data_IF_679608736595
#
_entry.id   IF_679608736595
#
_cell.length_a   1.000
_cell.length_b   1.000
_cell.length_c   1.000
_cell.angle_alpha   90.00
_cell.angle_beta   90.00
_cell.angle_gamma   90.00
#
_symmetry.space_group_name_H-M   'P 1'
#
loop_
_entity.id
_entity.type
_entity.pdbx_description
1 polymer ?
#
# COMPACT_ATOMS: atom_id res chain seq x y z
N UNK A 1 -25.19 16.75 6.60
CA UNK A 1 -23.94 17.42 7.25
C UNK A 1 -22.90 16.42 7.08
N UNK A 2 -21.63 16.61 6.73
CA UNK A 2 -20.66 15.62 6.25
C UNK A 2 -19.77 15.61 7.41
N UNK A 3 -19.56 14.55 8.04
CA UNK A 3 -18.36 14.60 9.04
C UNK A 3 -17.44 14.29 8.66
N UNK A 4 -16.56 14.96 8.61
CA UNK A 4 -15.30 14.24 8.23
C UNK A 4 -14.00 14.68 9.20
N UNK A 5 -13.86 13.50 10.19
CA UNK A 5 -12.77 13.85 10.73
C UNK A 5 -12.18 12.09 11.31
N UNK A 6 -11.49 11.94 9.94
CA UNK A 6 -10.43 10.84 10.70
C UNK A 6 -9.70 11.32 12.12
N UNK A 7 -10.16 10.82 13.29
CA UNK A 7 -8.77 10.82 14.05
C UNK A 7 -7.35 9.91 13.97
N UNK A 8 -6.82 11.30 13.45
CA UNK A 8 -5.40 10.86 13.05
C UNK A 8 -4.44 10.25 14.03
N UNK A 9 -4.71 10.13 15.06
CA UNK A 9 -4.23 9.76 16.64
C UNK A 9 -4.30 8.23 16.55
N UNK A 10 -5.47 7.60 15.86
CA UNK A 10 -5.51 6.49 15.62
C UNK A 10 -4.63 5.35 15.07
N UNK A 11 -4.24 4.33 15.98
CA UNK A 11 -2.72 3.44 15.82
C UNK A 11 -3.41 2.26 15.57
N UNK A 12 -3.23 1.35 15.01
CA UNK A 12 -3.85 -0.30 15.07
C UNK A 12 -2.35 -0.83 14.40
N UNK A 13 -2.23 -2.28 15.45
CA UNK A 13 -1.19 -3.58 14.91
C UNK A 13 -1.89 -4.12 13.54
N UNK A 14 -1.05 -3.72 12.91
CA UNK A 14 -1.47 -5.46 11.74
C UNK A 14 -0.52 -5.93 11.47
N UNK A 15 -0.52 -6.88 10.78
CA UNK A 15 0.58 -7.67 10.60
C UNK A 15 0.38 -7.92 8.54
N UNK A 16 1.46 -8.48 7.75
CA UNK A 16 1.42 -8.57 6.17
C UNK A 16 1.08 -10.05 5.88
N UNK A 17 0.54 -10.03 4.86
CA UNK A 17 -0.12 -11.34 4.42
C UNK A 17 1.15 -11.96 3.07
N UNK A 18 2.02 -11.16 3.24
CA UNK A 18 3.54 -11.75 2.60
C UNK A 18 4.55 -11.46 3.23
N UNK A 19 4.32 -11.03 4.80
CA UNK A 19 5.34 -12.35 5.92
C UNK A 19 5.15 -13.90 5.45
N UNK A 20 6.39 -14.79 5.38
CA UNK A 20 6.77 -15.51 5.34
C UNK A 20 6.43 -16.68 6.57
N UNK A 21 6.12 -15.65 7.66
CA UNK A 21 5.71 -16.15 8.66
C UNK A 21 3.85 -16.60 9.14
N UNK A 22 3.06 -15.96 7.86
CA UNK A 22 1.76 -16.09 8.57
C UNK A 22 1.46 -16.58 7.14
N UNK A 23 0.83 -17.40 7.84
CA UNK A 23 0.54 -18.90 7.04
C UNK A 23 -1.36 -18.95 7.08
N UNK A 24 -1.80 -19.26 6.10
CA UNK A 24 -3.46 -19.05 5.48
C UNK A 24 -3.46 -19.35 4.37
N UNK A 25 -4.85 -19.49 3.64
CA UNK A 25 -4.90 -19.68 2.65
C UNK A 25 -5.82 -18.43 1.90
N UNK A 26 -5.36 -18.48 0.33
CA UNK A 26 -5.60 -17.25 0.01
C UNK A 26 -7.06 -16.60 0.02
N UNK A 27 -8.04 -17.12 0.55
CA UNK A 27 -9.06 -16.75 0.25
C UNK A 27 -9.14 -16.08 2.09
N UNK A 28 -8.36 -17.02 2.98
CA UNK A 28 -8.42 -16.35 4.59
C UNK A 28 -7.52 -14.87 4.44
N UNK A 29 -6.26 -14.97 3.75
CA UNK A 29 -5.68 -13.88 3.22
C UNK A 29 -6.48 -12.81 2.66
N UNK A 30 -7.30 -12.57 1.77
CA UNK A 30 -8.12 -11.88 0.72
C UNK A 30 -9.46 -11.59 2.23
N UNK A 31 -10.02 -12.23 3.10
CA UNK A 31 -10.40 -11.58 4.39
C UNK A 31 -9.95 -11.48 5.08
N UNK A 32 -9.11 -11.37 5.94
CA UNK A 32 -7.87 -10.99 6.80
C UNK A 32 -7.68 -9.20 6.03
N UNK A 33 -7.52 -8.73 4.39
CA UNK A 33 -7.49 -8.09 3.99
C UNK A 33 -8.21 -6.71 4.03
N UNK A 34 -9.45 -7.49 4.16
CA UNK A 34 -11.16 -7.02 4.44
C UNK A 34 -11.25 -6.39 5.52
N UNK A 35 -11.77 -7.71 6.87
CA UNK A 35 -11.59 -7.58 7.89
C UNK A 35 -10.97 -7.40 8.90
N UNK A 36 -9.93 -7.31 8.49
CA UNK A 36 -8.57 -7.57 10.07
C UNK A 36 -8.57 -8.86 10.90
N UNK A 37 -9.22 -9.49 10.96
CA UNK A 37 -9.51 -11.00 11.70
C UNK A 37 -8.42 -11.75 11.45
N UNK A 38 -7.32 -11.26 12.69
CA UNK A 38 -6.60 -12.05 12.55
C UNK A 38 -6.75 -13.72 12.87
N UNK A 39 -7.52 -13.88 13.18
CA UNK A 39 -8.11 -15.35 13.34
C UNK A 39 -8.22 -16.59 12.76
N UNK A 40 -7.75 -15.60 11.26
CA UNK A 40 -8.71 -16.04 9.99
C UNK A 40 -6.88 -16.64 9.68
N UNK A 41 -6.15 -16.50 10.35
CA UNK A 41 -3.79 -16.96 9.82
C UNK A 41 -3.43 -17.36 11.17
N UNK A 42 -2.72 -18.38 10.96
CA UNK A 42 -1.36 -18.43 11.18
C UNK A 42 -0.36 -17.32 11.69
N UNK A 43 -0.04 -16.59 12.69
CA UNK A 43 0.74 -15.53 12.45
C UNK A 43 1.72 -15.33 13.84
N UNK A 44 2.49 -16.69 14.24
CA UNK A 44 3.51 -17.04 15.12
C UNK A 44 4.30 -16.36 14.45
N UNK A 45 5.40 -15.80 14.98
CA UNK A 45 6.54 -14.83 14.27
C UNK A 45 6.33 -13.80 13.45
N UNK A 46 5.04 -13.48 13.28
CA UNK A 46 5.01 -12.24 11.79
C UNK A 46 5.19 -11.20 12.74
N UNK A 47 5.70 -10.90 11.49
CA UNK A 47 6.24 -9.23 11.91
C UNK A 47 5.20 -8.22 12.01
N UNK A 48 4.69 -7.59 13.13
CA UNK A 48 3.74 -6.58 13.44
C UNK A 48 4.10 -5.07 13.35
N UNK A 49 3.25 -4.25 12.37
CA UNK A 49 3.52 -3.17 12.10
C UNK A 49 2.72 -1.93 12.54
N UNK A 50 2.71 -1.21 12.78
CA UNK A 50 1.88 -0.41 13.76
C UNK A 50 1.85 1.11 12.62
N UNK A 51 0.49 1.25 12.21
CA UNK A 51 0.21 2.44 11.27
C UNK A 51 -1.09 3.02 11.82
N UNK A 52 -1.19 4.18 11.14
CA UNK A 52 -1.95 5.46 11.89
C UNK A 52 -2.54 6.23 10.55
N UNK A 53 -4.22 6.21 10.85
CA UNK A 53 -5.24 6.68 9.92
C UNK A 53 -4.12 8.35 9.63
N UNK A 54 -4.53 8.69 8.22
CA UNK A 54 -3.99 9.74 7.51
C UNK A 54 -5.34 10.52 7.42
N UNK A 55 -5.19 11.87 7.92
CA UNK A 55 -6.09 12.78 6.99
C UNK A 55 -6.07 13.37 5.86
N UNK A 56 -7.69 13.99 5.50
CA UNK A 56 -7.30 14.45 4.31
C UNK A 56 -6.21 14.98 3.74
N UNK A 57 -5.46 16.02 4.28
CA UNK A 57 -4.24 17.13 4.22
C UNK A 57 -3.20 16.28 3.69
N UNK A 58 -2.99 15.21 4.86
CA UNK A 58 -1.87 14.38 5.07
C UNK A 58 -1.59 13.29 3.76
N UNK A 59 -2.83 13.35 3.28
CA UNK A 59 -3.09 11.78 2.13
C UNK A 59 -2.39 13.29 0.85
N UNK A 60 -3.50 14.10 0.71
CA UNK A 60 -2.62 15.21 -0.40
C UNK A 60 -1.11 15.57 0.25
N UNK A 61 -0.89 16.10 0.74
CA UNK A 61 0.66 16.67 0.41
C UNK A 61 1.67 15.46 0.58
N UNK A 62 1.17 13.64 0.67
CA UNK A 62 1.63 12.47 0.27
C UNK A 62 1.48 12.94 -1.63
N UNK A 63 0.53 12.93 -2.12
CA UNK A 63 0.21 13.02 -3.59
C UNK A 63 1.12 13.77 -3.90
N UNK A 64 0.87 15.10 -3.63
CA UNK A 64 1.98 16.90 -3.88
C UNK A 64 3.84 16.16 -3.62
N UNK A 65 4.44 15.45 -2.62
CA UNK A 65 5.54 15.11 -2.72
C UNK A 65 5.74 14.32 -3.97
N UNK A 66 4.50 13.07 -4.10
CA UNK A 66 5.03 12.06 -4.68
C UNK A 66 5.15 12.61 -6.24
N UNK A 67 4.62 13.42 -6.76
CA UNK A 67 4.95 14.63 -7.83
C UNK A 67 3.54 14.37 -8.49
N UNK A 68 2.51 14.82 -8.05
CA UNK A 68 1.09 14.14 -8.94
C UNK A 68 0.99 15.36 -9.91
N UNK A 69 1.28 16.71 -9.87
CA UNK A 69 1.36 17.73 -10.99
C UNK A 69 2.26 17.02 -12.13
N UNK A 70 2.68 16.28 -12.16
CA UNK A 70 4.05 15.85 -13.35
C UNK A 70 3.73 13.96 -13.24
N UNK A 71 2.57 13.31 -13.20
CA UNK A 71 2.03 12.27 -13.43
C UNK A 71 1.87 12.33 -14.69
N UNK A 72 1.93 10.92 -15.65
CA UNK A 72 1.67 11.15 -16.89
C UNK A 72 0.36 10.96 -16.72
N UNK A 73 -0.78 11.24 -17.21
CA UNK A 73 -2.04 10.91 -17.52
C UNK A 73 -2.39 9.82 -18.41
N UNK A 74 -1.62 9.66 -19.49
CA UNK A 74 -1.49 8.55 -20.55
C UNK A 74 -0.64 7.29 -20.11
N UNK A 75 -0.07 7.26 -18.95
CA UNK A 75 0.37 6.26 -18.15
C UNK A 75 -1.18 5.99 -16.79
N UNK A 76 -1.54 6.85 -16.48
CA UNK A 76 -2.73 6.39 -15.37
C UNK A 76 -3.83 6.02 -16.65
N UNK A 77 -4.12 6.55 -17.38
CA UNK A 77 -5.32 5.33 -18.67
C UNK A 77 -4.80 4.04 -19.12
N UNK A 78 -3.76 3.63 -19.22
CA UNK A 78 -2.95 2.58 -19.59
C UNK A 78 -2.78 1.85 -18.76
N UNK A 79 -2.54 2.35 -17.37
CA UNK A 79 -2.38 1.59 -16.08
C UNK A 79 -3.87 0.78 -15.40
N UNK A 80 -5.21 1.86 -16.01
CA UNK A 80 -6.64 1.46 -15.54
C UNK A 80 -6.86 0.38 -16.98
N UNK A 81 -6.22 0.94 -17.70
CA UNK A 81 -6.76 -0.23 -19.17
C UNK A 81 -5.58 -1.83 -18.81
N UNK A 82 -4.92 -1.92 -18.06
CA UNK A 82 -3.87 -2.96 -18.41
C UNK A 82 -4.87 -4.35 -18.46
N UNK A 83 -4.55 -5.55 -18.53
CA UNK A 83 -5.22 -6.86 -18.12
C UNK A 83 -5.19 -7.06 -16.48
N UNK A 84 -6.01 -7.83 -16.48
CA UNK A 84 -6.13 -8.36 -15.03
C UNK A 84 -5.26 -9.83 -14.58
N UNK A 85 -5.23 -10.24 -15.68
CA UNK A 85 -4.51 -11.67 -15.49
C UNK A 85 -3.10 -11.36 -15.94
N UNK A 86 -1.87 -11.72 -14.85
CA UNK A 86 -0.23 -11.59 -14.98
C UNK A 86 0.20 -11.90 -16.58
N UNK A 87 -0.21 -12.94 -17.10
CA UNK A 87 0.58 -13.50 -18.85
C UNK A 87 0.08 -12.09 -19.82
N UNK A 88 -1.72 -12.49 -19.68
CA UNK A 88 -2.02 -11.39 -20.82
C UNK A 88 -1.66 -9.32 -20.53
N UNK A 89 -1.12 -9.38 -19.16
CA UNK A 89 -0.83 -8.62 -18.82
C UNK A 89 0.72 -8.06 -19.16
N UNK A 90 1.88 -9.25 -18.90
CA UNK A 90 2.92 -9.07 -19.48
C UNK A 90 2.84 -8.93 -21.03
N UNK A 91 1.96 -9.86 -21.77
CA UNK A 91 2.10 -9.85 -23.37
C UNK A 91 2.03 -8.37 -24.10
N UNK A 92 0.45 -7.77 -22.70
CA UNK A 92 0.03 -6.62 -23.50
C UNK A 92 1.19 -5.24 -23.64
N UNK A 93 2.05 -5.44 -22.52
CA UNK A 93 3.17 -4.25 -21.68
C UNK A 93 4.30 -4.21 -23.06
N UNK A 94 4.59 -5.96 -23.18
CA UNK A 94 5.63 -5.99 -23.89
C UNK A 94 5.33 -5.34 -25.44
N UNK A 95 3.89 -5.62 -26.18
CA UNK A 95 3.41 -4.97 -27.35
C UNK A 95 3.42 -3.35 -27.44
N UNK A 96 3.24 -2.68 -26.19
CA UNK A 96 2.89 -1.56 -26.22
C UNK A 96 4.12 -0.81 -27.01
N UNK A 97 3.51 0.32 -27.73
CA UNK A 97 5.18 1.69 -28.33
C UNK A 97 5.61 2.17 -27.24
N UNK A 98 6.95 2.22 -27.48
CA UNK A 98 8.30 3.00 -26.42
C UNK A 98 7.54 4.00 -25.83
N UNK A 99 7.11 4.60 -26.24
CA UNK A 99 6.43 5.91 -25.54
C UNK A 99 5.06 5.40 -24.48
N UNK A 100 4.13 4.65 -24.92
CA UNK A 100 3.20 4.16 -24.18
C UNK A 100 3.78 3.65 -22.87
N UNK A 101 5.01 2.99 -23.38
CA UNK A 101 5.46 2.17 -22.31
C UNK A 101 6.66 2.77 -21.15
N UNK A 102 7.21 4.22 -21.96
CA UNK A 102 7.81 4.84 -20.96
C UNK A 102 6.30 6.00 -20.12
N UNK A 103 5.20 6.21 -20.91
CA UNK A 103 4.48 6.90 -20.12
C UNK A 103 3.39 6.11 -18.89
N UNK A 104 3.13 4.90 -19.24
CA UNK A 104 3.16 3.45 -17.84
C UNK A 104 4.27 3.85 -17.35
N UNK A 105 5.39 3.23 -17.47
CA UNK A 105 6.26 2.87 -16.12
C UNK A 105 6.88 4.41 -15.40
N UNK A 106 6.51 5.57 -16.14
CA UNK A 106 6.50 7.13 -15.03
C UNK A 106 5.29 7.05 -14.12
N UNK A 107 4.00 6.65 -14.40
CA UNK A 107 2.96 6.39 -13.69
C UNK A 107 2.99 5.76 -12.61
N UNK A 108 3.90 4.32 -12.86
CA UNK A 108 3.81 3.15 -11.97
C UNK A 108 5.03 4.07 -11.05
N UNK A 109 6.02 4.65 -11.72
CA UNK A 109 7.15 5.09 -11.30
C UNK A 109 6.76 6.40 -9.78
N UNK A 110 5.25 7.12 -10.24
CA UNK A 110 4.43 7.90 -9.60
C UNK A 110 4.17 7.32 -8.44
N UNK A 111 3.33 6.03 -8.25
CA UNK A 111 2.11 5.11 -7.71
C UNK A 111 3.22 5.02 -6.54
N UNK A 112 4.76 4.55 -6.98
CA UNK A 112 5.22 3.82 -5.75
C UNK A 112 5.89 5.04 -4.79
N UNK A 113 5.90 6.16 -5.70
CA UNK A 113 6.57 7.53 -4.75
C UNK A 113 4.96 7.44 -3.72
N UNK A 114 4.07 7.56 -4.49
CA UNK A 114 2.90 7.66 -2.97
C UNK A 114 2.78 6.80 -1.76
N UNK A 115 2.62 5.84 -2.57
CA UNK A 115 3.34 5.11 -1.03
C UNK A 115 4.15 4.96 -0.36
N UNK A 116 5.35 5.48 -0.77
CA UNK A 116 6.31 5.63 -0.05
C UNK A 116 6.28 6.99 0.86
N UNK A 117 5.12 7.88 0.15
CA UNK A 117 5.75 9.24 1.45
C UNK A 117 3.47 8.59 2.32
N UNK A 118 3.17 8.00 1.80
CA UNK A 118 1.69 7.50 2.91
C UNK A 118 2.48 6.82 3.37
N UNK A 119 3.43 5.70 3.79
CA UNK A 119 3.87 5.24 4.66
C UNK A 119 4.90 6.23 5.41
N UNK A 120 5.95 6.98 5.09
CA UNK A 120 6.02 7.91 5.88
C UNK A 120 5.63 8.45 6.84
N UNK A 121 4.32 8.75 6.05
CA UNK A 121 3.21 9.95 7.13
C UNK A 121 2.68 8.47 8.01
N UNK A 122 2.01 7.67 7.46
CA UNK A 122 1.32 6.77 8.04
C UNK A 122 2.05 5.56 8.93
N UNK A 123 2.71 4.74 8.80
CA UNK A 123 4.41 4.10 9.40
C UNK A 123 4.31 4.77 10.68
N UNK A 124 3.76 3.90 11.75
CA UNK A 124 4.40 4.58 12.92
C UNK A 124 5.72 3.80 13.61
N UNK A 125 5.86 1.76 13.31
CA UNK A 125 6.61 1.87 14.06
C UNK A 125 6.59 0.00 13.43
N UNK A 126 7.72 -0.56 13.83
CA UNK A 126 7.78 -2.55 13.31
C UNK A 126 8.62 -2.62 14.72
N UNK A 127 7.58 -3.22 15.28
CA UNK A 127 7.15 -4.05 16.16
C UNK A 127 8.45 -5.09 16.54
N UNK A 128 9.44 -4.77 17.85
CA UNK A 128 10.68 -5.73 18.44
C UNK A 128 11.92 -5.27 17.02
N UNK A 129 11.43 -3.99 16.67
CA UNK A 129 12.57 -3.34 16.18
C UNK A 129 13.19 -1.58 16.30
N UNK A 130 14.02 -1.95 16.46
CA UNK A 130 14.70 -0.15 16.96
C UNK A 130 15.57 0.84 15.58
N UNK A 131 15.09 2.33 15.52
CA UNK A 131 15.38 2.57 14.11
C UNK A 131 14.03 3.28 13.21
N UNK A 132 14.45 3.99 11.96
CA UNK A 132 13.64 3.95 11.23
C UNK A 132 12.31 3.25 10.52
N UNK A 133 11.56 3.33 10.55
CA UNK A 133 10.61 2.14 10.43
C UNK A 133 10.85 2.09 8.63
N UNK A 134 10.89 3.48 7.72
CA UNK A 134 11.23 3.32 6.09
C UNK A 134 12.81 2.62 5.84
N UNK A 135 13.48 2.71 6.88
CA UNK A 135 15.19 2.34 6.40
C UNK A 135 14.90 0.74 6.47
N UNK A 136 14.17 0.47 7.52
CA UNK A 136 14.22 -1.29 7.57
C UNK A 136 12.76 -1.65 6.44
N UNK A 137 11.96 -0.84 5.91
CA UNK A 137 11.06 -1.82 4.71
C UNK A 137 12.50 -1.47 3.64
N UNK A 138 13.29 -0.78 3.39
CA UNK A 138 14.06 -0.93 2.61
C UNK A 138 15.15 -1.46 2.24
N UNK A 139 15.49 -2.14 3.48
CA UNK A 139 16.10 -3.56 3.44
C UNK A 139 15.88 -4.88 2.97
N UNK A 140 14.59 -4.96 2.68
CA UNK A 140 13.70 -6.15 2.14
C UNK A 140 14.19 -6.70 0.73
N UNK A 141 14.19 -7.54 0.39
CA UNK A 141 14.42 -8.06 -0.58
C UNK A 141 13.51 -9.96 -0.74
N UNK A 142 13.33 -10.02 -2.05
CA UNK A 142 13.94 -9.18 -3.36
C UNK A 142 12.95 -8.45 -3.57
N UNK A 143 13.17 -7.16 -4.41
CA UNK A 143 12.28 -5.56 -4.20
C UNK A 143 10.71 -6.01 -4.71
N UNK A 144 10.34 -6.98 -5.09
CA UNK A 144 8.78 -7.60 -5.36
C UNK A 144 8.03 -7.72 -4.12
N UNK A 145 8.94 -8.58 -3.05
CA UNK A 145 8.16 -8.58 -1.77
C UNK A 145 7.89 -7.17 -1.05
N UNK A 146 9.31 -6.42 -1.26
CA UNK A 146 8.66 -5.05 -0.61
C UNK A 146 8.06 -3.90 -1.31
N UNK A 147 7.79 -3.91 -2.69
CA UNK A 147 6.70 -3.61 -3.39
C UNK A 147 4.74 -4.00 -2.54
N UNK A 148 4.86 -5.90 -2.86
CA UNK A 148 3.55 -6.19 -2.26
C UNK A 148 3.64 -5.36 -0.69
N UNK A 149 4.37 -5.63 0.36
CA UNK A 149 4.42 -5.19 1.55
C UNK A 149 4.02 -3.32 1.69
N UNK A 150 4.40 -2.83 0.67
CA UNK A 150 4.13 -1.41 0.55
C UNK A 150 2.83 -1.17 0.19
N UNK A 151 2.01 -2.00 -0.76
CA UNK A 151 0.90 -2.22 -1.30
C UNK A 151 -0.11 -2.35 0.02
N UNK A 152 0.39 -3.34 0.34
CA UNK A 152 -0.25 -3.93 1.59
C UNK A 152 -0.66 -2.82 2.94
N UNK A 153 0.33 -2.34 3.55
CA UNK A 153 0.40 -1.52 4.60
C UNK A 153 -0.31 0.04 4.07
N UNK A 154 -0.26 0.34 2.77
CA UNK A 154 -0.90 1.75 2.24
C UNK A 154 -2.16 1.36 2.65
N UNK A 155 -3.24 0.29 1.76
CA UNK A 155 -4.32 -0.01 1.71
C UNK A 155 -4.95 -0.33 3.18
N UNK A 156 -3.90 -0.79 4.00
CA UNK A 156 -4.34 -0.82 5.81
C UNK A 156 -4.63 0.50 6.13
N UNK A 157 -3.50 1.40 6.20
CA UNK A 157 -3.49 2.33 5.72
C UNK A 157 -5.02 3.69 5.62
N UNK A 158 -5.09 3.46 4.37
CA UNK A 158 -6.31 3.90 3.57
C UNK A 158 -7.89 3.27 4.09
N UNK A 159 -7.90 2.53 4.41
CA UNK A 159 -8.87 1.70 4.94
C UNK A 159 -9.00 2.21 6.36
N UNK A 160 -8.48 2.53 7.10
CA UNK A 160 -8.47 3.27 8.40
C UNK A 160 -8.39 4.57 8.41
N UNK A 161 -8.49 5.17 6.71
CA UNK A 161 -8.20 6.61 6.45
C UNK A 161 -10.07 6.71 6.17
N UNK A 162 -10.36 6.06 5.70
CA UNK A 162 -12.07 6.46 5.37
C UNK A 162 -13.52 5.56 5.86
N UNK A 163 -12.88 5.15 7.71
CA UNK A 163 -13.89 4.79 8.47
C UNK A 163 -14.57 5.96 9.19
N UNK A 164 -15.91 5.36 8.47
CA UNK A 164 -16.92 6.50 9.68
C UNK A 164 -16.46 6.53 11.07
N UNK A 165 -17.13 7.50 11.48
CA UNK A 165 -17.02 6.98 13.53
C UNK A 165 -17.83 6.49 14.06
N UNK A 166 -19.07 5.91 13.13
CA UNK A 166 -20.03 4.88 13.51
C UNK A 166 -19.15 3.84 13.93
N UNK A 167 -18.24 3.04 13.09
CA UNK A 167 -17.60 2.09 12.42
C UNK A 167 -16.32 2.33 13.07
N UNK A 168 -16.26 2.62 14.00
CA UNK A 168 -14.77 2.71 14.67
C UNK A 168 -14.88 1.76 16.31
#
# INVERSE_FOLDING_TARGET
MFVFATDAAQEIEIISTVDPAVQGSDEDKASYLRTRDEGLLQTEGATRFVVRALTPSQREAAEVAAGVYRRSELGRQLWLAQPDDPDGRARWQHQLPDDEREALGSYEGYLARVYREMLRAGLVRIVGHDGDPMGLIDLIRPDHHRQLLCSELVAHIQALSTLPPEGK
#
